data_IF_951805948414
#
_entry.id   IF_951805948414
#
_cell.length_a   1.000
_cell.length_b   1.000
_cell.length_c   1.000
_cell.angle_alpha   90.00
_cell.angle_beta   90.00
_cell.angle_gamma   90.00
#
_symmetry.space_group_name_H-M   'P 1'
#
loop_
_entity.id
_entity.type
_entity.pdbx_description
1 polymer ?
#
# COMPACT_ATOMS: atom_id res chain seq x y z
N UNK A 1 1.47 -0.81 0.90
CA UNK A 1 2.47 -1.68 -0.77
C UNK A 1 1.55 -3.05 -0.48
N UNK A 2 1.67 -3.81 0.19
CA UNK A 2 0.98 -5.31 0.66
C UNK A 2 -0.16 -5.40 -0.37
N UNK A 3 -1.53 -4.52 -0.42
CA UNK A 3 -1.92 -4.68 -1.54
C UNK A 3 -2.08 -4.33 -2.08
N UNK A 4 -1.20 -3.29 -3.01
CA UNK A 4 -0.51 -2.97 -4.05
C UNK A 4 -0.24 -4.01 -4.39
N UNK A 5 0.89 -4.98 -3.99
CA UNK A 5 1.43 -6.07 -4.72
C UNK A 5 0.23 -7.21 -5.04
N UNK A 6 -0.72 -7.41 -4.08
CA UNK A 6 -2.29 -8.00 -4.50
C UNK A 6 -2.31 -7.43 -5.72
N UNK A 7 -2.94 -6.34 -5.84
CA UNK A 7 -3.56 -6.28 -7.13
C UNK A 7 -2.78 -5.75 -8.31
N UNK A 8 -1.40 -5.22 -8.26
CA UNK A 8 -0.61 -5.27 -9.29
C UNK A 8 0.10 -6.51 -9.93
N UNK A 9 0.51 -7.32 -8.52
CA UNK A 9 2.10 -8.39 -9.06
C UNK A 9 1.17 -9.68 -8.89
N UNK A 10 -0.20 -9.86 -8.45
CA UNK A 10 -1.37 -11.02 -7.99
C UNK A 10 -0.68 -11.38 -6.64
N UNK A 11 -0.01 -11.15 -5.81
CA UNK A 11 0.53 -11.57 -4.60
C UNK A 11 -0.74 -12.37 -3.83
N UNK A 12 -0.66 -13.37 -3.40
CA UNK A 12 -1.53 -14.18 -2.82
C UNK A 12 -2.38 -13.39 -1.73
N UNK A 13 -3.70 -13.75 -2.01
CA UNK A 13 -4.48 -12.96 -1.07
C UNK A 13 -4.39 -13.67 0.22
N UNK A 14 -4.62 -15.27 0.65
CA UNK A 14 -4.49 -15.50 1.85
C UNK A 14 -2.97 -15.02 2.62
N UNK A 15 -1.96 -15.02 2.52
CA UNK A 15 -0.34 -14.20 2.88
C UNK A 15 -1.02 -12.52 2.90
N UNK A 16 -1.68 -11.93 2.13
CA UNK A 16 -1.79 -11.11 2.26
C UNK A 16 -2.60 -11.05 3.95
N UNK A 17 -3.60 -11.59 4.10
CA UNK A 17 -4.56 -11.37 5.09
C UNK A 17 -4.01 -11.87 6.08
N UNK A 18 -3.33 -13.10 6.13
CA UNK A 18 -2.40 -13.62 6.91
C UNK A 18 -2.10 -12.63 7.96
N UNK A 19 -1.08 -11.63 6.79
CA UNK A 19 -0.03 -10.63 7.31
C UNK A 19 -0.41 -9.34 7.84
N UNK A 20 -1.45 -8.96 7.36
CA UNK A 20 -2.24 -8.05 8.12
C UNK A 20 -2.76 -7.91 9.26
N UNK A 21 -3.41 -9.75 9.19
CA UNK A 21 -4.04 -9.93 10.54
C UNK A 21 -2.87 -9.81 12.26
N UNK A 22 -1.74 -10.48 11.21
CA UNK A 22 -0.42 -10.39 12.20
C UNK A 22 0.07 -8.65 12.74
N UNK A 23 0.37 -8.16 11.58
CA UNK A 23 0.43 -6.87 11.53
C UNK A 23 -0.31 -6.05 13.21
N UNK A 24 -1.98 -6.33 12.64
CA UNK A 24 -2.66 -5.40 13.60
C UNK A 24 -3.07 -6.14 14.97
N UNK A 25 -2.54 -7.30 14.94
CA UNK A 25 -2.92 -8.41 16.79
C UNK A 25 -1.60 -7.45 17.19
N UNK A 26 -0.84 -7.49 16.63
CA UNK A 26 0.99 -7.31 17.40
C UNK A 26 0.84 -5.41 17.58
N UNK A 27 0.34 -4.88 16.97
CA UNK A 27 0.70 -3.12 16.78
C UNK A 27 -0.16 -1.98 16.77
N UNK A 28 -1.59 -2.84 16.87
CA UNK A 28 -3.03 -1.86 16.64
C UNK A 28 -2.65 -1.95 14.88
N UNK A 29 -3.78 -0.51 15.29
CA UNK A 29 -4.10 0.59 14.13
C UNK A 29 -3.70 1.54 14.60
N UNK A 30 -3.28 2.32 13.30
CA UNK A 30 -3.22 4.21 13.65
C UNK A 30 -4.44 4.90 13.02
N UNK A 31 -4.62 6.16 13.42
CA UNK A 31 -5.85 6.74 13.28
C UNK A 31 -5.79 7.31 11.93
N UNK A 32 -6.68 6.69 10.78
CA UNK A 32 -5.88 7.45 9.42
C UNK A 32 -7.15 7.53 9.02
N UNK A 33 -7.78 9.01 8.67
CA UNK A 33 -9.34 9.29 7.58
C UNK A 33 -8.58 9.44 6.25
N UNK A 34 -10.12 10.00 5.79
CA UNK A 34 -10.03 10.45 4.43
C UNK A 34 -9.19 11.58 4.13
N UNK A 35 -9.69 12.50 5.19
CA UNK A 35 -8.75 14.10 4.75
C UNK A 35 -7.48 13.99 4.86
N UNK A 36 -6.99 13.08 5.50
CA UNK A 36 -5.35 12.46 5.48
C UNK A 36 -4.99 11.92 3.86
N UNK A 37 -5.79 11.77 2.88
CA UNK A 37 -5.07 10.98 1.90
C UNK A 37 -4.59 11.91 0.71
N UNK A 38 -4.90 13.05 0.83
CA UNK A 38 -4.58 14.25 0.15
C UNK A 38 -2.72 14.56 0.58
N UNK A 39 -2.81 14.75 2.01
CA UNK A 39 -1.59 15.04 2.53
C UNK A 39 -0.27 13.94 2.36
N UNK A 40 -1.25 12.33 2.29
CA UNK A 40 -0.46 10.98 2.52
C UNK A 40 0.33 11.05 1.23
N UNK A 41 -0.93 11.26 -0.10
CA UNK A 41 0.09 11.49 -1.25
C UNK A 41 0.58 12.10 -1.84
N UNK A 42 0.72 13.26 -1.40
CA UNK A 42 1.74 14.44 -1.56
C UNK A 42 2.76 14.05 -0.79
N UNK A 43 3.01 13.74 0.43
CA UNK A 43 4.34 12.87 0.95
C UNK A 43 4.68 12.13 0.12
N UNK A 44 4.53 11.33 -0.36
CA UNK A 44 4.46 9.67 -1.15
C UNK A 44 4.95 10.49 -2.39
N UNK A 45 4.92 11.53 -3.05
CA UNK A 45 5.31 12.14 -3.87
C UNK A 45 6.41 12.67 -4.36
N UNK A 46 7.05 13.06 -3.35
CA UNK A 46 8.23 13.74 -2.77
C UNK A 46 9.06 12.83 -2.78
N UNK A 47 9.02 11.85 -2.76
CA UNK A 47 10.05 10.53 -2.18
C UNK A 47 10.93 10.80 -3.56
N UNK A 48 11.64 10.26 -2.84
CA UNK A 48 13.53 10.67 -4.33
C UNK A 48 13.63 9.29 -5.43
N UNK A 49 12.94 8.29 -5.18
CA UNK A 49 12.81 7.11 -6.41
C UNK A 49 11.62 7.44 -7.40
N UNK A 50 10.83 8.74 -7.32
CA UNK A 50 9.82 9.09 -8.30
C UNK A 50 10.46 10.14 -9.52
N UNK A 51 9.96 9.22 -10.43
CA UNK A 51 10.51 10.12 -11.77
C UNK A 51 9.87 11.31 -12.33
N UNK A 52 8.17 11.03 -12.01
CA UNK A 52 7.23 11.49 -12.74
C UNK A 52 6.52 12.26 -11.56
N UNK A 53 6.16 13.36 -11.26
CA UNK A 53 5.07 14.21 -9.83
C UNK A 53 3.55 13.45 -10.00
N UNK A 54 3.12 12.42 -10.88
CA UNK A 54 2.00 11.59 -11.03
C UNK A 54 1.79 10.61 -10.74
N UNK A 55 2.97 9.54 -10.50
CA UNK A 55 2.83 8.15 -10.08
C UNK A 55 3.83 7.79 -9.21
N UNK A 56 3.98 7.38 -7.95
CA UNK A 56 5.06 7.28 -6.72
C UNK A 56 5.38 5.56 -7.28
N UNK A 57 6.73 5.17 -7.55
CA UNK A 57 7.31 4.23 -8.02
C UNK A 57 7.59 3.36 -6.48
N UNK A 58 7.44 1.94 -6.29
CA UNK A 58 6.89 0.87 -5.68
C UNK A 58 8.10 -0.32 -6.15
N UNK A 59 8.73 -1.04 -4.88
CA UNK A 59 8.73 -2.25 -5.23
C UNK A 59 7.96 -2.98 -4.33
N UNK A 60 7.49 -4.08 -5.23
CA UNK A 60 6.01 -4.76 -5.04
C UNK A 60 6.41 -6.24 -4.65
N UNK A 61 5.39 -6.96 -4.63
CA UNK A 61 5.65 -8.56 -4.28
C UNK A 61 4.59 -9.61 -5.26
N UNK A 62 5.45 -10.46 -6.10
CA UNK A 62 4.18 -11.06 -6.65
C UNK A 62 4.19 -12.79 -5.63
N UNK A 63 5.13 -12.99 -4.72
CA UNK A 63 4.93 -14.20 -4.01
C UNK A 63 6.00 -13.85 -2.63
N UNK A 64 6.17 -14.31 -1.51
CA UNK A 64 7.09 -14.35 -0.61
C UNK A 64 8.81 -14.46 -1.11
N UNK A 65 9.28 -13.57 -0.88
CA UNK A 65 10.76 -13.48 -1.69
C UNK A 65 10.97 -13.37 -2.65
N UNK A 66 9.69 -12.79 -3.53
CA UNK A 66 9.68 -12.54 -5.02
C UNK A 66 9.17 -11.45 -4.99
N UNK A 67 10.13 -10.03 -5.53
CA UNK A 67 10.36 -9.17 -5.82
C UNK A 67 10.34 -8.37 -7.00
N UNK A 68 9.14 -7.22 -7.45
CA UNK A 68 9.14 -6.53 -8.52
C UNK A 68 9.16 -5.20 -8.38
N UNK A 69 10.58 -5.15 -8.82
CA UNK A 69 10.79 -3.55 -8.76
C UNK A 69 10.29 -2.87 -9.95
N UNK A 70 10.36 -1.43 -9.39
CA UNK A 70 10.27 -0.36 -11.15
C UNK A 70 8.61 -0.89 -11.11
N UNK A 71 7.53 -0.84 -10.18
CA UNK A 71 6.04 -0.85 -10.65
C UNK A 71 5.99 0.79 -9.93
N UNK A 72 4.98 1.42 -10.69
CA UNK A 72 4.22 2.62 -10.50
C UNK A 72 2.46 2.11 -10.14
N UNK A 73 2.10 3.05 -9.07
CA UNK A 73 1.09 3.63 -8.71
C UNK A 73 0.48 4.67 -9.00
N UNK A 74 -0.64 5.07 -9.22
CA UNK A 74 -1.63 6.28 -9.96
C UNK A 74 -2.11 6.41 -8.37
N UNK A 75 -2.27 7.80 -8.05
CA UNK A 75 -3.15 8.44 -6.95
C UNK A 75 -4.73 7.19 -6.44
N UNK A 76 -5.49 7.26 -7.61
CA UNK A 76 -6.21 6.34 -7.60
C UNK A 76 -6.06 4.93 -6.46
N UNK A 77 -5.22 4.20 -7.03
CA UNK A 77 -4.30 3.18 -6.60
C UNK A 77 -3.90 2.71 -5.23
N UNK A 78 -3.05 4.29 -5.14
CA UNK A 78 -2.87 4.41 -3.66
C UNK A 78 -3.98 4.82 -2.84
N UNK A 79 -5.11 5.84 -2.98
CA UNK A 79 -6.01 5.58 -2.23
C UNK A 79 -6.86 4.60 -1.49
N UNK A 80 -7.13 3.62 -2.82
CA UNK A 80 -7.95 2.41 -2.43
C UNK A 80 -6.66 1.37 -1.64
N UNK A 81 -5.70 1.87 -1.58
CA UNK A 81 -4.79 0.76 -0.63
C UNK A 81 -5.06 1.35 0.69
N UNK A 82 -4.99 2.87 0.99
CA UNK A 82 -5.25 3.27 1.87
C UNK A 82 -7.01 3.03 2.74
N UNK A 83 -8.26 3.10 1.76
CA UNK A 83 -9.63 2.79 1.90
C UNK A 83 -9.27 1.08 2.51
N UNK A 84 -8.50 0.19 1.94
CA UNK A 84 -8.14 -1.06 2.24
C UNK A 84 -7.38 -1.29 3.83
N UNK A 85 -6.55 -0.52 4.01
CA UNK A 85 -5.66 -0.72 5.33
C UNK A 85 -6.89 -0.13 6.43
N UNK A 86 -7.67 1.00 6.45
CA UNK A 86 -8.92 1.05 7.26
C UNK A 86 -10.11 0.53 7.38
N UNK A 87 -10.31 -0.98 6.21
CA UNK A 87 -11.44 -1.47 6.25
C UNK A 87 -10.95 -2.61 7.52
N UNK A 88 -9.48 -3.17 6.77
CA UNK A 88 -8.82 -4.00 7.45
C UNK A 88 -8.19 -4.06 8.65
N UNK A 89 -8.51 -2.73 8.95
CA UNK A 89 -7.81 -2.68 10.78
C UNK A 89 -9.40 -2.18 11.54
N UNK A 90 -10.63 -2.06 11.36
CA UNK A 90 -11.76 -1.33 11.41
C UNK A 90 -12.01 0.11 12.04
N UNK A 91 -11.51 0.78 11.19
CA UNK A 91 -11.30 2.32 10.97
C UNK A 91 -12.64 2.47 10.31
#
# INVERSE_FOLDING_TARGET
>A
ELYLSHRVCGFPKEELQKTVRFIHRNYGAFALDCDDYEHLYDIMTHDKKNANASSVNFTLLSGVGDIQINRVAGKDLIFQSLDFYRDSVGL
#
